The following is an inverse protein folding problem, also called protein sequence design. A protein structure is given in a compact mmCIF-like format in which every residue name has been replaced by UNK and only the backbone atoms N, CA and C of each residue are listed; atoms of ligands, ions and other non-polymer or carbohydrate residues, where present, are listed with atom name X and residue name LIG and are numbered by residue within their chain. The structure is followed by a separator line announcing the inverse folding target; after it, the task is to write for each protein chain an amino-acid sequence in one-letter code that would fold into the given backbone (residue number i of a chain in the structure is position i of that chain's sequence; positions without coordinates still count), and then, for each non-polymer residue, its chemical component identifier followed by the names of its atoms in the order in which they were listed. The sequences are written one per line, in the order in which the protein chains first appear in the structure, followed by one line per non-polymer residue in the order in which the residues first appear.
data_IF_907096646113
#
_entry.id   IF_907096646113
#
_cell.length_a   1.000
_cell.length_b   1.000
_cell.length_c   1.000
_cell.angle_alpha   90.00
_cell.angle_beta   90.00
_cell.angle_gamma   90.00
#
_symmetry.space_group_name_H-M   'P 1'
#
loop_
_entity.id
_entity.type
_entity.pdbx_description
1 polymer ?
#
# COMPACT_ATOMS: atom_id res chain seq x y z
N UNK A 1 47.51 14.57 9.65
CA UNK A 1 46.33 14.04 8.55
C UNK A 1 45.22 13.98 8.91
N UNK A 2 44.43 14.52 8.56
CA UNK A 2 42.78 14.79 9.31
C UNK A 2 42.00 13.43 8.74
N UNK A 3 41.61 12.78 9.92
CA UNK A 3 40.91 11.34 10.08
C UNK A 3 40.21 11.06 8.72
N UNK A 4 40.30 10.33 7.93
CA UNK A 4 39.69 10.06 6.69
C UNK A 4 38.58 8.82 6.43
N UNK A 5 38.31 8.88 8.01
CA UNK A 5 36.98 7.91 8.60
C UNK A 5 35.18 8.15 8.76
N UNK A 6 35.23 9.82 8.07
CA UNK A 6 33.89 9.80 8.14
C UNK A 6 33.18 9.95 6.70
N UNK A 7 33.91 8.89 5.59
CA UNK A 7 33.32 8.95 4.73
C UNK A 7 32.53 7.54 3.84
N UNK A 8 32.54 6.74 4.89
CA UNK A 8 32.20 5.23 4.69
C UNK A 8 30.49 4.84 4.96
N UNK A 9 29.43 6.11 5.52
CA UNK A 9 28.67 6.12 5.20
C UNK A 9 28.37 6.01 3.92
N UNK A 10 28.41 4.86 3.53
CA UNK A 10 27.56 4.40 2.27
C UNK A 10 26.29 4.38 2.34
N UNK A 11 25.74 5.71 2.28
CA UNK A 11 24.08 5.45 1.28
C UNK A 11 23.68 5.24 0.69
N UNK A 12 23.19 4.26 0.88
CA UNK A 12 22.10 3.60 -0.27
C UNK A 12 21.45 4.87 -1.09
N UNK A 13 22.21 5.14 -1.61
CA UNK A 13 21.33 6.18 -2.73
C UNK A 13 20.54 4.88 -3.39
N UNK A 14 19.26 5.04 -2.90
CA UNK A 14 18.18 4.83 -3.27
C UNK A 14 17.73 5.79 -4.93
N UNK A 15 18.06 5.20 -5.78
CA UNK A 15 17.62 5.81 -7.01
C UNK A 15 16.29 6.35 -6.80
N UNK A 16 16.31 7.82 -7.52
CA UNK A 16 14.50 8.52 -7.05
C UNK A 16 14.08 7.78 -8.20
N UNK A 17 14.62 7.69 -9.28
CA UNK A 17 13.87 6.53 -10.49
C UNK A 17 13.04 5.58 -9.85
N UNK A 18 14.01 4.57 -9.22
CA UNK A 18 13.20 3.65 -9.03
C UNK A 18 12.69 3.50 -7.47
N UNK A 19 12.46 4.92 -7.24
CA UNK A 19 11.42 5.32 -5.83
C UNK A 19 10.05 5.53 -6.27
N UNK A 20 10.48 6.07 -7.67
CA UNK A 20 9.34 6.67 -8.37
C UNK A 20 7.92 5.57 -9.22
N UNK A 21 8.96 4.95 -9.38
CA UNK A 21 8.26 3.74 -10.29
C UNK A 21 7.78 2.66 -8.91
N UNK A 22 7.80 2.16 -7.93
CA UNK A 22 7.54 1.84 -7.04
C UNK A 22 6.08 2.21 -6.47
N UNK A 23 6.25 3.91 -6.51
CA UNK A 23 5.27 4.37 -6.02
C UNK A 23 3.90 4.58 -7.04
N UNK A 24 4.62 4.86 -8.25
CA UNK A 24 3.62 4.45 -9.69
C UNK A 24 2.76 3.31 -9.64
N UNK A 25 3.40 2.10 -9.36
CA UNK A 25 3.04 0.83 -9.43
C UNK A 25 1.82 0.26 -8.48
N UNK A 26 2.72 1.10 -7.12
CA UNK A 26 1.36 1.70 -6.04
C UNK A 26 0.40 1.54 -6.19
N UNK A 27 0.37 3.22 -6.60
CA UNK A 27 -0.61 3.88 -6.95
C UNK A 27 -1.53 3.21 -8.09
N UNK A 28 -1.32 2.67 -8.68
CA UNK A 28 -2.12 2.23 -10.40
C UNK A 28 -2.80 0.70 -9.39
N UNK A 29 -1.94 -0.11 -8.23
CA UNK A 29 -2.23 -1.04 -7.37
C UNK A 29 -3.48 -1.35 -7.06
N UNK A 30 -3.47 0.98 -6.25
CA UNK A 30 -4.21 0.95 -5.50
C UNK A 30 -5.71 1.22 -5.83
N UNK A 31 -5.74 2.16 -7.14
CA UNK A 31 -6.52 2.37 -8.02
C UNK A 31 -7.29 1.36 -8.08
N UNK A 32 -7.30 -0.44 -8.87
CA UNK A 32 -7.24 -1.30 -8.77
C UNK A 32 -8.37 -1.32 -8.19
N UNK A 33 -7.75 -1.60 -6.58
CA UNK A 33 -8.61 -2.09 -5.35
C UNK A 33 -9.29 -1.02 -4.95
N UNK A 34 -9.58 0.58 -5.28
CA UNK A 34 -10.76 1.62 -5.40
C UNK A 34 -11.88 0.74 -5.91
N UNK A 35 -11.39 0.56 -7.44
CA UNK A 35 -12.24 0.06 -8.50
C UNK A 35 -12.97 -0.91 -8.26
N UNK A 36 -12.66 -1.84 -7.44
CA UNK A 36 -13.28 -3.17 -7.11
C UNK A 36 -13.96 -3.13 -5.85
N UNK A 37 -13.37 -2.25 -4.85
CA UNK A 37 -14.44 -1.96 -4.00
C UNK A 37 -16.06 -1.13 -4.16
N UNK A 38 -15.49 -0.15 -4.93
CA UNK A 38 -16.31 0.80 -5.56
C UNK A 38 -17.59 -0.18 -6.13
N UNK A 39 -17.18 -0.81 -7.07
CA UNK A 39 -18.59 -1.92 -7.59
C UNK A 39 -19.07 -3.20 -6.79
N UNK A 40 -18.14 -3.13 -5.59
CA UNK A 40 -18.65 -3.86 -4.30
C UNK A 40 -19.79 -3.42 -3.08
N UNK A 41 -19.21 -2.35 -3.32
CA UNK A 41 -20.12 -1.57 -2.31
C UNK A 41 -21.22 -0.78 -3.11
N UNK A 42 -21.26 -0.71 -4.18
CA UNK A 42 -22.72 -0.32 -5.37
C UNK A 42 -23.54 -2.04 -5.17
N UNK A 43 -23.04 -2.43 -5.51
CA UNK A 43 -23.88 -4.18 -5.35
C UNK A 43 -24.36 -4.08 -3.97
N UNK A 44 -23.92 -4.10 -2.52
CA UNK A 44 -24.03 -3.93 -1.21
C UNK A 44 -25.59 -3.12 -1.37
N UNK A 45 -25.75 -1.52 -2.00
CA UNK A 45 -26.45 -0.88 -1.38
C UNK A 45 -27.88 -0.98 -2.12
N UNK A 46 -27.52 -1.97 -3.10
CA UNK A 46 -28.61 -2.09 -4.26
C UNK A 46 -28.73 -1.60 -5.28
N UNK A 47 -27.18 -0.75 -5.64
CA UNK A 47 -26.95 -0.18 -7.15
C UNK A 47 -27.06 -0.42 -8.16
N UNK A 48 -28.24 -0.81 -8.51
CA UNK A 48 -27.59 -1.95 -10.19
C UNK A 48 -27.96 -0.75 -11.11
N UNK A 49 -26.55 -0.69 -11.83
CA UNK A 49 -26.69 -0.01 -13.85
C UNK A 49 -26.09 -1.26 -14.20
N UNK A 50 -26.29 -0.56 -15.77
CA UNK A 50 -25.88 -1.03 -16.34
C UNK A 50 -25.11 -1.57 -16.39
N UNK A 51 -23.94 -0.48 -16.79
CA UNK A 51 -22.19 -0.42 -16.31
C UNK A 51 -21.85 -0.95 -15.03
N UNK A 52 -22.18 -1.53 -13.70
CA UNK A 52 -22.51 -1.88 -12.62
C UNK A 52 -22.36 -3.59 -12.80
N UNK A 53 -23.22 -4.12 -13.47
CA UNK A 53 -23.74 -5.19 -13.98
C UNK A 53 -22.43 -5.79 -15.27
N UNK A 54 -22.43 -4.88 -15.80
CA UNK A 54 -21.44 -5.23 -17.03
C UNK A 54 -19.59 -5.77 -16.41
N UNK A 55 -19.34 -4.34 -15.12
CA UNK A 55 -18.39 -4.80 -14.32
C UNK A 55 -18.31 -5.94 -13.51
N UNK A 56 -19.42 -6.62 -12.99
CA UNK A 56 -20.05 -7.46 -11.77
C UNK A 56 -19.75 -8.77 -12.64
N UNK A 57 -19.85 -8.60 -14.15
CA UNK A 57 -19.87 -10.01 -15.09
C UNK A 57 -18.16 -9.98 -15.40
N UNK A 58 -17.45 -9.18 -15.50
CA UNK A 58 -16.63 -8.48 -15.90
C UNK A 58 -15.01 -8.96 -14.84
N UNK A 59 -15.34 -8.71 -13.85
CA UNK A 59 -14.68 -9.43 -12.37
C UNK A 59 -14.90 -10.35 -12.06
N UNK A 60 -16.19 -11.38 -12.53
CA UNK A 60 -16.81 -13.27 -12.17
C UNK A 60 -17.06 -12.84 -10.70
N UNK A 61 -17.97 -11.96 -9.71
CA UNK A 61 -18.01 -11.93 -8.81
C UNK A 61 -18.81 -12.70 -8.61
N UNK A 62 -18.71 -13.43 -7.32
CA UNK A 62 -19.89 -14.42 -6.80
C UNK A 62 -20.42 -14.06 -5.28
N UNK A 63 -21.61 -13.81 -4.63
CA UNK A 63 -22.05 -13.16 -3.91
C UNK A 63 -20.95 -14.07 -2.75
N UNK A 64 -20.68 -15.43 -2.85
CA UNK A 64 -20.03 -15.90 -1.81
C UNK A 64 -18.37 -14.79 -1.41
N UNK A 65 -18.08 -14.49 -2.49
CA UNK A 65 -16.95 -13.96 -2.47
C UNK A 65 -16.96 -12.51 -2.06
N UNK A 66 -17.91 -11.89 -2.62
CA UNK A 66 -17.54 -10.11 -1.92
C UNK A 66 -17.05 -9.84 -0.84
N UNK A 67 -17.95 -10.64 0.21
CA UNK A 67 -17.10 -10.86 1.67
C UNK A 67 -16.11 -10.76 2.10
N UNK A 68 -16.04 -11.86 1.24
CA UNK A 68 -14.08 -12.19 1.31
C UNK A 68 -13.27 -11.49 1.08
N UNK A 69 -13.52 -10.80 -0.50
CA UNK A 69 -12.70 -9.80 -0.83
C UNK A 69 -12.47 -8.41 -0.25
N UNK A 70 -13.87 -8.06 0.95
CA UNK A 70 -14.13 -7.10 1.46
C UNK A 70 -12.99 -7.47 2.56
N UNK A 71 -13.72 -8.55 3.50
CA UNK A 71 -12.79 -8.81 4.71
C UNK A 71 -10.89 -8.85 4.02
N UNK A 72 -10.08 -9.05 3.10
CA UNK A 72 -9.10 -9.36 2.04
C UNK A 72 -8.67 -8.36 2.24
N UNK A 73 -9.28 -7.05 1.99
CA UNK A 73 -9.29 -5.83 1.49
C UNK A 73 -8.85 -5.59 2.39
N UNK A 74 -9.91 -5.15 3.71
CA UNK A 74 -9.95 -4.78 4.90
C UNK A 74 -8.53 -5.06 5.47
N UNK A 75 -8.59 -6.67 5.63
CA UNK A 75 -7.47 -7.04 6.29
C UNK A 75 -5.84 -6.41 5.76
N UNK A 76 -5.45 -6.70 4.56
CA UNK A 76 -4.68 -5.65 3.90
C UNK A 76 -4.45 -4.29 4.24
N UNK A 77 -5.33 -3.38 4.18
CA UNK A 77 -5.36 -2.26 5.19
C UNK A 77 -4.51 -2.28 6.14
N UNK A 78 -5.35 -2.84 7.52
CA UNK A 78 -4.98 -3.12 8.57
C UNK A 78 -3.41 -3.33 8.97
N UNK A 79 -2.75 -4.61 8.23
CA UNK A 79 -1.64 -5.33 8.11
C UNK A 79 -0.69 -4.18 7.71
N UNK A 80 -1.10 -3.57 6.29
CA UNK A 80 -0.06 -2.37 5.66
C UNK A 80 0.13 -0.88 6.82
N UNK A 81 -0.93 -0.50 7.56
CA UNK A 81 -1.10 0.55 8.72
C UNK A 81 0.09 -0.43 9.88
N UNK A 82 -0.21 -1.50 10.53
CA UNK A 82 0.67 -1.95 11.10
C UNK A 82 2.14 -1.71 10.84
N UNK A 83 2.99 -2.33 9.85
CA UNK A 83 4.09 -2.73 9.41
C UNK A 83 4.37 -0.99 9.25
N UNK A 84 3.67 -0.11 8.73
CA UNK A 84 4.01 1.48 7.94
C UNK A 84 4.58 1.59 10.18
N UNK A 85 3.46 1.58 10.73
CA UNK A 85 3.42 1.95 12.32
C UNK A 85 5.07 1.58 12.86
N UNK A 86 5.02 -0.06 12.80
CA UNK A 86 6.34 -0.52 13.25
C UNK A 86 7.72 -0.07 12.69
N UNK A 87 7.53 0.55 11.09
CA UNK A 87 8.61 0.83 10.61
C UNK A 87 8.81 2.52 10.97
N UNK A 88 8.01 3.14 11.09
CA UNK A 88 7.86 4.71 11.71
C UNK A 88 8.77 4.19 12.94
N UNK A 89 8.17 3.55 13.35
CA UNK A 89 8.65 3.64 15.37
C UNK A 89 10.02 3.13 15.13
N UNK A 90 10.62 2.23 14.29
CA UNK A 90 12.10 1.76 14.41
C UNK A 90 12.68 2.70 13.87
N UNK A 91 12.52 3.48 12.57
CA UNK A 91 13.10 3.97 11.90
C UNK A 91 13.53 5.60 13.22
N UNK A 92 12.57 5.81 14.05
CA UNK A 92 12.31 6.62 15.27
C UNK A 92 13.35 6.64 16.03
N UNK A 93 13.49 4.69 16.68
CA UNK A 93 14.51 4.57 17.76
C UNK A 93 15.98 4.58 17.16
N UNK A 94 16.01 3.97 15.99
CA UNK A 94 17.43 4.74 15.59
C UNK A 94 17.93 5.85 15.49
N UNK A 95 16.80 6.59 14.67
CA UNK A 95 17.27 8.30 15.05
C UNK A 95 17.40 8.97 16.73
N UNK A 96 16.94 7.95 17.16
CA UNK A 96 17.11 8.44 18.49
C UNK A 96 18.56 8.42 18.97
N UNK A 97 18.93 7.14 19.03
CA UNK A 97 20.42 6.77 18.85
C UNK A 97 21.75 7.42 18.57
N UNK A 98 21.08 7.89 17.07
CA UNK A 98 22.43 8.82 16.77
C UNK A 98 22.90 10.16 17.56
N UNK A 99 21.77 10.31 18.14
CA UNK A 99 21.56 11.82 18.32
C UNK A 99 22.34 11.82 20.04
N UNK A 100 22.64 11.19 20.36
CA UNK A 100 23.58 10.82 22.17
C UNK A 100 24.87 10.26 21.93
N UNK A 101 25.37 10.35 20.83
CA UNK A 101 26.90 10.29 20.62
C UNK A 101 27.46 11.95 20.11
#
# INVERSE_FOLDING_TARGET
MKNKIDKFVIRKEISPFKAIFHFCLYAFLWFYVFFVLIVNFAFLFGYYSDDFVSFYLLLNLNYGLYIKLIIGVVALIILTAIYSIFRLHHLRRLNSNVKKD
#
